data_IF_291159016651
#
_entry.id   IF_291159016651
#
_cell.length_a   1.000
_cell.length_b   1.000
_cell.length_c   1.000
_cell.angle_alpha   90.00
_cell.angle_beta   90.00
_cell.angle_gamma   90.00
#
_symmetry.space_group_name_H-M   'P 1'
#
loop_
_entity.id
_entity.type
_entity.pdbx_description
1 polymer ?
#
# COMPACT_ATOMS: atom_id res chain seq x y z
N UNK A 1 9.72 7.84 -25.17
CA UNK A 1 9.79 7.63 -24.01
C UNK A 1 11.13 7.87 -23.23
N UNK A 2 10.90 8.51 -22.50
CA UNK A 2 11.80 9.36 -21.47
C UNK A 2 12.08 8.23 -20.51
N UNK A 3 13.06 7.95 -19.89
CA UNK A 3 13.07 7.25 -18.50
C UNK A 3 12.98 8.27 -17.37
N UNK A 4 12.43 8.01 -16.95
CA UNK A 4 12.38 8.53 -15.13
C UNK A 4 14.04 9.08 -14.68
N UNK A 5 13.76 10.17 -15.26
CA UNK A 5 15.36 11.48 -14.77
C UNK A 5 15.28 11.07 -13.65
N UNK A 6 16.45 9.96 -12.77
CA UNK A 6 17.04 10.52 -11.57
C UNK A 6 17.46 11.95 -11.55
N UNK A 7 16.83 12.89 -11.03
CA UNK A 7 17.46 14.08 -11.37
C UNK A 7 17.97 14.11 -9.61
N UNK A 8 19.25 14.38 -9.92
CA UNK A 8 20.46 14.78 -9.26
C UNK A 8 20.94 14.23 -8.12
N UNK A 9 21.05 12.74 -7.85
CA UNK A 9 21.98 12.22 -6.56
C UNK A 9 23.48 12.70 -5.98
N UNK A 10 23.41 14.30 -6.66
CA UNK A 10 24.64 14.80 -6.33
C UNK A 10 24.03 16.02 -4.99
N UNK A 11 24.24 15.76 -3.41
CA UNK A 11 23.72 16.02 -2.33
C UNK A 11 24.61 15.67 -1.45
N UNK A 12 24.48 16.57 -0.05
CA UNK A 12 25.95 16.63 0.48
C UNK A 12 25.29 15.45 1.75
N UNK A 13 26.80 15.41 1.69
CA UNK A 13 26.98 13.70 2.77
C UNK A 13 26.02 13.96 3.98
N UNK A 14 25.68 14.72 4.50
CA UNK A 14 25.05 15.16 5.77
C UNK A 14 24.00 13.81 6.11
N UNK A 15 24.10 12.71 6.76
CA UNK A 15 23.70 11.79 6.87
C UNK A 15 22.40 11.36 7.08
N UNK A 16 21.73 12.36 8.27
CA UNK A 16 20.20 12.74 8.16
C UNK A 16 19.13 13.28 6.80
N UNK A 17 20.17 14.12 6.64
CA UNK A 17 19.62 14.99 5.42
C UNK A 17 19.56 13.83 4.16
N UNK A 18 20.95 12.82 3.75
CA UNK A 18 20.44 11.54 3.05
C UNK A 18 19.40 10.70 3.06
N UNK A 19 19.07 10.36 4.33
CA UNK A 19 18.27 9.72 4.88
C UNK A 19 16.59 10.21 4.45
N UNK A 20 16.81 11.28 4.94
CA UNK A 20 15.08 12.01 4.83
C UNK A 20 15.24 11.88 2.92
N UNK A 21 15.74 12.32 1.99
CA UNK A 21 16.15 12.11 0.87
C UNK A 21 15.80 10.86 0.19
N UNK A 22 16.64 9.75 0.74
CA UNK A 22 16.52 8.59 0.37
C UNK A 22 14.79 7.92 0.85
N UNK A 23 14.16 8.08 1.20
CA UNK A 23 13.04 7.54 2.00
C UNK A 23 11.75 8.25 1.15
N UNK A 24 12.06 9.98 0.84
CA UNK A 24 11.29 10.48 -0.38
C UNK A 24 10.86 9.63 -1.41
N UNK A 25 12.49 9.28 -2.13
CA UNK A 25 12.53 9.23 -3.55
C UNK A 25 12.49 7.59 -3.22
N UNK A 26 12.77 6.88 -2.25
CA UNK A 26 11.86 5.13 -2.38
C UNK A 26 10.52 5.12 -2.17
N UNK A 27 9.63 6.13 -2.15
CA UNK A 27 8.33 6.39 -2.15
C UNK A 27 7.98 7.13 -3.34
N UNK A 28 8.91 7.67 -4.15
CA UNK A 28 8.57 7.95 -5.55
C UNK A 28 8.77 7.28 -6.06
N UNK A 29 9.95 6.35 -6.14
CA UNK A 29 10.32 5.42 -7.17
C UNK A 29 8.90 4.26 -6.88
N UNK A 30 8.65 3.83 -5.93
CA UNK A 30 7.86 3.11 -5.93
C UNK A 30 6.35 3.45 -6.62
N UNK A 31 6.24 4.67 -6.37
CA UNK A 31 4.79 5.04 -6.73
C UNK A 31 4.32 4.98 -8.38
N UNK A 32 6.04 5.43 -9.19
CA UNK A 32 5.88 5.45 -10.33
C UNK A 32 5.78 4.21 -11.07
N UNK A 33 6.72 3.29 -10.42
CA UNK A 33 6.96 1.76 -10.96
C UNK A 33 5.14 1.16 -10.87
N UNK A 34 4.29 1.38 -9.21
CA UNK A 34 3.41 1.59 -9.44
C UNK A 34 2.28 1.44 -10.04
N UNK A 35 1.93 2.86 -10.39
CA UNK A 35 0.81 3.92 -10.73
C UNK A 35 1.22 4.07 -12.45
N UNK A 36 1.97 4.58 -12.67
CA UNK A 36 2.78 4.81 -14.11
C UNK A 36 3.08 3.69 -14.99
N UNK A 37 4.38 2.98 -14.56
CA UNK A 37 4.30 1.53 -15.49
C UNK A 37 3.77 0.65 -15.35
N UNK A 38 3.30 -0.15 -13.99
CA UNK A 38 2.11 -1.01 -13.56
C UNK A 38 3.20 -2.22 -13.42
N UNK A 39 4.20 -2.32 -13.10
CA UNK A 39 5.21 -3.18 -12.46
C UNK A 39 5.87 -2.79 -11.42
N UNK A 40 5.58 -3.37 -10.38
CA UNK A 40 6.72 -2.67 -8.75
C UNK A 40 7.41 -4.52 -8.40
N UNK A 41 7.97 -3.55 -7.34
CA UNK A 41 9.01 -4.23 -6.20
C UNK A 41 8.01 -4.71 -4.83
N UNK A 42 7.11 -6.11 -4.66
CA UNK A 42 6.69 -6.19 -3.84
C UNK A 42 7.37 -6.68 -3.00
N UNK A 43 8.48 -6.23 -2.23
CA UNK A 43 9.16 -6.39 -1.23
C UNK A 43 10.32 -5.52 -0.85
N UNK A 44 9.56 -4.12 -0.49
CA UNK A 44 10.28 -3.24 -0.10
C UNK A 44 10.94 -3.06 1.09
N UNK A 45 11.48 -4.16 1.65
CA UNK A 45 12.16 -4.40 2.81
C UNK A 45 13.30 -3.67 3.13
N UNK A 46 13.80 -2.81 3.93
CA UNK A 46 14.79 -1.87 4.61
C UNK A 46 16.26 -2.61 3.79
N UNK A 47 16.38 -4.04 4.15
CA UNK A 47 17.44 -5.02 2.97
C UNK A 47 17.72 -5.11 1.39
N UNK A 48 16.48 -4.67 0.76
CA UNK A 48 16.27 -4.40 -0.47
C UNK A 48 16.23 -3.40 -1.25
N UNK A 49 17.19 -2.17 -0.41
CA UNK A 49 17.02 -1.15 -1.01
C UNK A 49 18.55 -0.49 -0.19
N UNK A 50 19.50 -0.59 -1.28
CA UNK A 50 20.87 0.47 -1.02
C UNK A 50 20.58 1.87 -1.06
N UNK A 51 21.08 2.85 -0.39
CA UNK A 51 21.07 4.00 -0.57
C UNK A 51 22.17 4.73 -0.78
N UNK A 52 22.49 5.23 -1.74
CA UNK A 52 23.67 5.54 -2.81
C UNK A 52 23.55 6.87 -2.47
N UNK A 53 24.69 7.46 -2.97
CA UNK A 53 25.16 8.66 -2.30
C UNK A 53 24.49 9.70 -3.11
N UNK A 54 24.31 10.63 -2.22
CA UNK A 54 22.90 11.66 -2.31
C UNK A 54 21.80 11.53 -2.05
N UNK A 55 21.43 9.97 -1.56
CA UNK A 55 20.15 9.87 -0.91
C UNK A 55 19.52 9.09 -2.03
N UNK A 56 19.80 8.21 -3.53
CA UNK A 56 19.55 7.63 -4.51
C UNK A 56 19.13 5.86 -3.78
N UNK A 57 17.60 6.09 -4.08
CA UNK A 57 18.13 4.06 -3.71
C UNK A 57 18.24 3.50 -4.93
N UNK A 58 18.68 2.39 -4.63
CA UNK A 58 18.96 1.16 -5.52
C UNK A 58 18.18 -0.23 -5.18
N UNK A 59 17.35 -0.41 -5.90
CA UNK A 59 16.28 -1.25 -5.59
C UNK A 59 17.22 -2.61 -5.75
N UNK A 60 17.40 -3.35 -5.20
CA UNK A 60 17.99 -5.35 -5.16
C UNK A 60 16.87 -6.22 -5.05
N UNK A 61 17.43 -7.22 -5.63
CA UNK A 61 16.36 -8.89 -4.93
C UNK A 61 15.26 -8.03 -5.50
N UNK A 62 15.01 -8.49 -7.02
CA UNK A 62 13.42 -8.81 -7.71
C UNK A 62 12.82 -9.84 -7.28
N UNK A 63 13.22 -10.88 -6.46
CA UNK A 63 12.47 -11.68 -6.48
C UNK A 63 11.12 -12.13 -6.29
N UNK A 64 10.86 -11.23 -5.69
CA UNK A 64 9.19 -10.71 -5.78
C UNK A 64 8.46 -9.25 -6.06
N UNK A 65 8.56 -9.52 -8.10
CA UNK A 65 8.02 -8.37 -8.83
C UNK A 65 6.34 -8.95 -8.75
N UNK A 66 5.59 -7.63 -9.48
CA UNK A 66 3.97 -7.92 -9.60
C UNK A 66 3.58 -6.68 -10.25
N UNK A 67 2.81 -7.66 -11.24
CA UNK A 67 2.07 -6.14 -12.80
C UNK A 67 0.92 -6.06 -11.77
N UNK A 68 0.53 -4.78 -12.77
CA UNK A 68 -1.18 -4.30 -12.60
C UNK A 68 -0.97 -3.70 -14.20
N UNK A 69 -2.65 -4.30 -14.70
CA UNK A 69 -3.27 -3.93 -15.74
C UNK A 69 -4.03 -2.38 -15.58
N UNK A 70 -3.91 -1.36 -16.70
CA UNK A 70 -4.31 -0.08 -16.13
C UNK A 70 -5.77 0.14 -15.25
N UNK A 71 -6.64 -1.34 -15.80
CA UNK A 71 -7.82 -1.12 -14.76
C UNK A 71 -7.58 -1.30 -13.07
N UNK A 72 -6.31 -2.32 -12.44
CA UNK A 72 -6.00 -2.55 -11.96
C UNK A 72 -5.56 -1.35 -10.54
N UNK A 73 -4.54 -0.32 -11.84
CA UNK A 73 -3.54 0.54 -10.86
C UNK A 73 -4.76 1.59 -10.60
N UNK A 74 -5.41 1.61 -11.30
CA UNK A 74 -6.50 2.49 -11.34
C UNK A 74 -7.74 2.43 -9.68
N UNK A 75 -7.88 0.98 -9.86
CA UNK A 75 -8.11 0.71 -8.69
C UNK A 75 -7.96 0.79 -7.34
N UNK A 76 -6.64 0.62 -7.35
CA UNK A 76 -5.82 0.37 -6.42
C UNK A 76 -5.04 2.01 -5.90
N UNK A 77 -5.02 3.05 -7.28
CA UNK A 77 -4.99 4.71 -7.07
C UNK A 77 -5.91 4.79 -5.81
N UNK A 78 -7.68 4.81 -6.05
CA UNK A 78 -8.80 5.53 -5.73
C UNK A 78 -8.53 4.70 -4.43
N UNK A 79 -8.45 3.50 -4.30
CA UNK A 79 -8.47 2.98 -2.49
C UNK A 79 -7.20 3.86 -1.88
N UNK A 80 -6.21 3.58 -2.20
CA UNK A 80 -4.86 5.02 -1.71
C UNK A 80 -5.75 5.81 -1.28
N UNK A 81 -6.01 6.64 -2.17
CA UNK A 81 -6.75 8.40 -2.10
C UNK A 81 -8.13 8.25 -0.90
N UNK A 82 -9.02 6.81 -1.00
CA UNK A 82 -10.20 6.74 -0.12
C UNK A 82 -9.99 6.53 1.08
N UNK A 83 -8.49 5.62 1.51
CA UNK A 83 -7.93 5.48 3.22
C UNK A 83 -7.69 7.05 3.44
N UNK A 84 -6.79 7.36 2.39
CA UNK A 84 -6.42 9.10 3.03
C UNK A 84 -7.03 9.85 3.57
N UNK A 85 -8.81 10.01 3.41
CA UNK A 85 -9.65 10.56 4.08
C UNK A 85 -9.81 9.89 5.60
N UNK A 86 -9.22 8.77 5.76
CA UNK A 86 -9.78 8.39 7.44
C UNK A 86 -10.72 8.70 8.21
N UNK A 87 -11.46 8.36 6.83
CA UNK A 87 -13.33 8.12 7.72
C UNK A 87 -13.77 6.95 6.89
N UNK A 88 -14.17 6.63 8.23
CA UNK A 88 -15.11 4.64 7.33
C UNK A 88 -15.99 4.72 6.56
N UNK A 89 -17.33 6.41 6.82
CA UNK A 89 -18.47 6.70 5.86
C UNK A 89 -18.22 7.13 4.40
N UNK A 90 -16.82 8.18 4.19
CA UNK A 90 -16.40 8.01 2.78
C UNK A 90 -15.73 6.63 1.98
N UNK A 91 -15.32 5.39 3.12
CA UNK A 91 -14.73 4.58 2.33
C UNK A 91 -16.00 3.15 2.21
N UNK A 92 -17.00 3.22 3.28
CA UNK A 92 -18.30 2.72 3.07
C UNK A 92 -19.02 3.17 1.86
N UNK A 93 -19.34 4.38 1.51
CA UNK A 93 -20.09 5.16 0.86
C UNK A 93 -19.67 4.62 -0.86
N UNK A 94 -17.84 4.48 -1.14
CA UNK A 94 -17.45 3.58 -2.28
C UNK A 94 -17.74 2.65 -2.81
N UNK A 95 -17.52 1.95 -0.79
CA UNK A 95 -18.02 0.43 -1.33
C UNK A 95 -19.23 0.40 -1.96
N UNK A 96 -20.24 0.35 -1.38
CA UNK A 96 -21.18 0.33 -1.94
C UNK A 96 -21.84 1.18 -3.19
N UNK A 97 -21.58 2.17 -3.75
CA UNK A 97 -21.14 2.71 -4.93
C UNK A 97 -20.73 1.42 -6.17
N UNK A 98 -19.93 0.51 -5.63
CA UNK A 98 -19.44 -0.34 -6.51
C UNK A 98 -17.84 0.21 -7.53
N UNK A 99 -17.59 1.40 -6.74
CA UNK A 99 -16.62 1.96 -7.33
C UNK A 99 -14.81 1.23 -7.18
N UNK A 100 -14.85 0.50 -5.90
CA UNK A 100 -13.60 -0.62 -6.08
C UNK A 100 -13.94 -1.63 -6.46
N UNK A 101 -12.94 -2.56 -6.58
CA UNK A 101 -13.00 -4.34 -7.35
C UNK A 101 -13.12 -4.80 -5.80
N UNK A 102 -12.87 -4.37 -4.68
CA UNK A 102 -13.17 -5.01 -3.74
C UNK A 102 -14.07 -5.92 -3.08
N UNK A 103 -14.35 -7.19 -3.31
CA UNK A 103 -15.40 -7.72 -2.86
C UNK A 103 -15.24 -8.24 -1.68
N UNK A 104 -15.88 -8.16 -0.66
CA UNK A 104 -15.97 -8.62 0.93
C UNK A 104 -16.86 -10.02 1.13
N UNK A 105 -16.70 -10.72 1.71
CA UNK A 105 -17.75 -12.45 2.30
C UNK A 105 -18.75 -11.97 2.54
N UNK A 106 -20.28 -12.40 2.69
CA UNK A 106 -21.32 -12.01 2.83
C UNK A 106 -21.66 -12.01 4.94
N UNK A 107 -20.42 -13.20 5.14
CA UNK A 107 -20.03 -12.94 6.70
C UNK A 107 -19.43 -11.67 7.36
N UNK A 108 -18.94 -10.93 7.27
CA UNK A 108 -18.43 -10.00 7.65
C UNK A 108 -19.40 -8.45 8.10
N UNK A 109 -18.83 -7.83 9.13
CA UNK A 109 -19.89 -6.55 9.46
C UNK A 109 -18.97 -5.45 8.35
N UNK A 110 -19.81 -3.60 8.13
CA UNK A 110 -19.25 -3.16 7.20
C UNK A 110 -18.02 -2.47 7.70
N UNK A 111 -18.14 -2.21 9.21
CA UNK A 111 -17.12 -1.76 9.90
C UNK A 111 -15.63 -2.83 10.18
N UNK A 112 -16.45 -4.65 10.12
CA UNK A 112 -14.98 -5.58 9.99
C UNK A 112 -14.67 -5.29 8.65
N UNK A 113 -15.09 -5.32 7.62
CA UNK A 113 -14.41 -5.19 5.80
C UNK A 113 -13.51 -3.92 5.87
N UNK A 114 -14.20 -2.72 6.61
CA UNK A 114 -13.68 -1.39 6.46
C UNK A 114 -12.04 -1.14 7.40
N UNK A 115 -12.07 -2.03 8.63
CA UNK A 115 -10.84 -2.09 9.01
C UNK A 115 -9.74 -2.88 8.61
N UNK A 116 -10.41 -4.14 8.55
CA UNK A 116 -9.26 -5.13 7.72
C UNK A 116 -8.42 -4.29 6.51
N UNK A 117 -9.54 -3.33 5.52
CA UNK A 117 -8.61 -2.62 4.07
C UNK A 117 -7.70 -1.36 5.22
N UNK A 118 -8.17 -1.31 6.22
CA UNK A 118 -7.31 -0.17 7.11
C UNK A 118 -5.41 -1.07 7.17
N UNK A 119 -6.43 -2.10 7.83
CA UNK A 119 -5.12 -3.26 8.54
C UNK A 119 -4.42 -3.32 7.61
N UNK A 120 -4.54 -3.77 6.14
CA UNK A 120 -3.81 -4.40 5.14
C UNK A 120 -2.92 -3.24 4.37
N UNK A 121 -3.99 -2.05 4.18
CA UNK A 121 -3.65 -0.43 3.08
C UNK A 121 -2.75 0.31 3.93
N UNK A 122 -2.99 0.81 5.38
CA UNK A 122 -2.74 1.65 6.03
C UNK A 122 -2.45 1.35 7.84
N UNK A 123 -1.32 0.49 7.79
CA UNK A 123 -0.94 0.14 9.29
C UNK A 123 -0.32 1.13 10.61
N UNK A 124 -0.84 2.56 10.32
CA UNK A 124 -0.62 3.43 11.16
C UNK A 124 -1.77 3.21 12.67
N UNK A 125 -1.08 3.66 13.43
CA UNK A 125 -2.05 3.46 14.74
C UNK A 125 -2.62 4.47 15.11
N UNK A 126 -3.06 5.63 14.04
CA UNK A 126 -3.73 6.62 14.29
C UNK A 126 -4.91 6.22 14.36
N UNK A 127 -6.16 6.77 14.68
CA UNK A 127 -7.38 6.15 14.95
C UNK A 127 -8.30 6.32 13.98
N UNK A 128 -9.22 6.06 13.21
CA UNK A 128 -10.24 6.22 11.93
C UNK A 128 -11.44 6.74 12.34
N UNK A 129 -12.01 7.88 11.87
CA UNK A 129 -13.19 7.59 12.23
C UNK A 129 -14.39 6.88 11.72
N UNK A 130 -14.89 6.61 13.16
CA UNK A 130 -15.85 5.87 12.64
C UNK A 130 -15.69 4.54 12.80
N UNK A 131 -14.43 3.78 13.46
CA UNK A 131 -14.12 2.76 13.19
C UNK A 131 -13.74 2.43 15.28
N UNK A 132 -14.51 1.33 16.09
CA UNK A 132 -14.31 1.19 17.25
C UNK A 132 -13.06 0.15 17.22
N UNK A 133 -12.35 0.89 18.49
CA UNK A 133 -11.30 -0.13 18.32
C UNK A 133 -11.16 -1.65 19.46
N UNK A 134 -12.37 -2.02 19.41
CA UNK A 134 -12.78 -3.34 19.64
C UNK A 134 -12.61 -4.39 18.42
N UNK A 135 -13.16 -3.40 17.13
CA UNK A 135 -13.34 -4.11 15.88
C UNK A 135 -11.74 -3.67 15.27
N UNK A 136 -10.96 -3.02 15.79
CA UNK A 136 -9.48 -2.92 15.12
C UNK A 136 -8.93 -4.02 15.26
N UNK A 137 -9.06 -4.27 16.77
CA UNK A 137 -7.64 -5.41 17.49
C UNK A 137 -8.81 -6.71 17.02
N UNK A 138 -9.89 -7.27 17.24
CA UNK A 138 -10.62 -8.28 16.37
C UNK A 138 -10.08 -8.61 14.96
N UNK A 139 -10.25 -7.36 14.29
CA UNK A 139 -9.44 -8.10 12.92
C UNK A 139 -7.75 -8.41 12.99
N UNK A 140 -7.18 -7.30 13.60
CA UNK A 140 -5.67 -7.59 14.18
C UNK A 140 -5.30 -8.64 14.42
N UNK A 141 -6.21 -9.19 15.35
CA UNK A 141 -6.24 -10.58 15.83
C UNK A 141 -6.44 -11.89 14.86
N UNK A 142 -7.32 -12.02 14.33
CA UNK A 142 -7.86 -12.44 12.64
C UNK A 142 -6.65 -12.96 11.70
N UNK A 143 -5.86 -11.39 10.95
CA UNK A 143 -4.87 -11.63 10.81
C UNK A 143 -3.79 -12.11 11.18
N UNK A 144 -3.11 -12.06 11.99
CA UNK A 144 -2.05 -12.46 12.90
C UNK A 144 -2.09 -14.10 12.97
N UNK A 145 -3.81 -14.85 12.77
CA UNK A 145 -4.04 -16.27 13.22
C UNK A 145 -4.09 -16.78 11.97
N UNK A 146 -4.46 -16.31 10.41
CA UNK A 146 -4.58 -16.86 9.28
C UNK A 146 -5.08 -16.34 7.98
N UNK A 147 -4.01 -15.49 7.78
CA UNK A 147 -4.35 -14.75 6.13
C UNK A 147 -4.98 -15.20 5.24
N UNK A 148 -5.45 -16.57 5.05
CA UNK A 148 -6.14 -17.40 4.10
C UNK A 148 -7.27 -17.61 4.37
N UNK A 149 -8.27 -17.27 5.60
CA UNK A 149 -8.94 -17.54 5.42
C UNK A 149 -9.98 -15.71 5.56
N UNK A 150 -9.36 -14.60 5.53
CA UNK A 150 -9.53 -13.36 5.67
C UNK A 150 -10.51 -13.07 3.91
N UNK A 151 -11.72 -12.86 4.04
CA UNK A 151 -13.00 -13.22 3.00
C UNK A 151 -12.95 -12.54 2.07
N UNK A 152 -12.12 -11.13 2.28
CA UNK A 152 -11.77 -10.04 1.34
C UNK A 152 -10.36 -10.46 0.07
N UNK A 153 -9.45 -11.44 0.85
CA UNK A 153 -8.12 -12.22 0.28
C UNK A 153 -8.64 -13.30 -0.93
N UNK A 154 -9.84 -13.88 -0.66
CA UNK A 154 -10.59 -14.88 -1.49
C UNK A 154 -11.18 -14.64 -2.86
N UNK A 155 -11.44 -13.06 -2.96
CA UNK A 155 -11.68 -12.71 -4.29
C UNK A 155 -11.25 -11.79 -5.10
N UNK A 156 -9.75 -10.88 -4.31
CA UNK A 156 -9.05 -9.85 -4.95
C UNK A 156 -7.71 -10.32 -5.59
N UNK A 157 -7.65 -10.33 -6.54
CA UNK A 157 -6.34 -10.45 -7.53
C UNK A 157 -4.66 -10.52 -6.50
N UNK A 158 -4.02 -11.70 -6.41
CA UNK A 158 -2.55 -12.19 -5.80
C UNK A 158 -2.18 -10.84 -5.77
N UNK A 159 -1.85 -9.56 -6.97
CA UNK A 159 -1.20 -8.67 -6.65
C UNK A 159 -1.88 -7.85 -5.95
N UNK A 160 -2.78 -7.69 -5.43
CA UNK A 160 -3.20 -6.28 -5.06
C UNK A 160 -3.01 -6.93 -3.37
N UNK A 161 -2.32 -7.98 -2.73
CA UNK A 161 -2.03 -8.50 -1.79
C UNK A 161 -0.67 -7.74 -1.26
N UNK A 162 0.07 -7.97 -2.82
CA UNK A 162 1.45 -6.95 -2.77
C UNK A 162 1.37 -5.68 -2.62
N UNK A 163 0.27 -5.12 -3.21
CA UNK A 163 0.09 -3.61 -2.98
C UNK A 163 0.20 -3.10 -1.14
N UNK A 164 -0.39 -4.18 -0.50
CA UNK A 164 -1.08 -3.80 0.55
C UNK A 164 0.59 -4.07 1.47
N UNK A 165 1.52 -4.82 1.22
CA UNK A 165 2.83 -4.72 1.54
C UNK A 165 4.04 -4.08 1.56
N UNK A 166 2.81 -3.38 0.76
CA UNK A 166 4.45 -1.89 -0.06
C UNK A 166 4.03 -0.72 0.25
N UNK A 167 2.73 -0.38 0.53
CA UNK A 167 2.36 0.74 0.89
C UNK A 167 2.14 0.57 2.75
N UNK A 168 2.18 -0.28 3.09
CA UNK A 168 1.86 -0.35 4.55
C UNK A 168 3.34 0.29 5.50
#
# INVERSE_FOLDING_TARGET
TMPATVQDCDGPSDEIAMARRAVLRVADVIGEMMFLDGFFHADTHPGNIMVLKGGCPALIDFGQCAELDLEQRQSVAKLVLILGARSSTVLNAVIRAGQTKFSFGDNNTTEQNIALLYLIFDTSTESVEGLSSETIEEIRHLIAQDLTRIPILKGVPREYIFVGRVIS
#
